data_IF_958818968634
#
_entry.id   IF_958818968634
#
_cell.length_a   1.000
_cell.length_b   1.000
_cell.length_c   1.000
_cell.angle_alpha   90.00
_cell.angle_beta   90.00
_cell.angle_gamma   90.00
#
_symmetry.space_group_name_H-M   'P 1'
#
loop_
_entity.id
_entity.type
_entity.pdbx_description
1 polymer ?
#
# COMPACT_ATOMS: atom_id res chain seq x y z
N UNK A 1 -0.78 4.99 -14.99
CA UNK A 1 0.23 4.60 -14.79
C UNK A 1 0.96 4.45 -13.44
N UNK A 2 1.17 3.65 -13.35
CA UNK A 2 1.80 3.40 -11.70
C UNK A 2 2.40 4.28 -11.23
N UNK A 3 1.87 4.74 -9.68
CA UNK A 3 2.41 5.32 -8.96
C UNK A 3 4.09 4.63 -8.29
N UNK A 4 5.07 5.48 -8.46
CA UNK A 4 6.48 4.35 -7.67
C UNK A 4 7.50 5.41 -6.93
N UNK A 5 8.10 4.92 -6.11
CA UNK A 5 8.81 5.51 -5.13
C UNK A 5 9.68 6.84 -5.70
N UNK A 6 9.47 8.09 -5.53
CA UNK A 6 10.59 8.87 -5.67
C UNK A 6 11.66 9.34 -4.87
N UNK A 7 11.98 8.36 -3.73
CA UNK A 7 12.91 8.75 -2.67
C UNK A 7 13.90 7.65 -2.58
N UNK A 8 14.58 7.55 -1.89
CA UNK A 8 15.71 6.47 -1.93
C UNK A 8 15.54 5.69 -0.95
N UNK A 9 14.82 4.27 -0.80
CA UNK A 9 13.97 3.17 -0.19
C UNK A 9 15.01 3.39 1.01
N UNK A 10 16.29 3.26 1.16
CA UNK A 10 16.85 3.23 2.71
C UNK A 10 15.92 4.32 3.51
N UNK A 11 16.17 5.56 2.57
CA UNK A 11 15.40 6.89 2.95
C UNK A 11 13.67 6.95 3.57
N UNK A 12 13.21 5.86 3.32
CA UNK A 12 11.74 6.17 3.87
C UNK A 12 11.68 5.72 5.33
N UNK A 13 12.73 4.50 5.69
CA UNK A 13 12.91 4.43 7.41
C UNK A 13 13.08 5.79 8.03
N UNK A 14 12.39 5.43 9.26
CA UNK A 14 12.54 6.46 10.82
C UNK A 14 11.27 6.66 11.39
N UNK A 15 11.10 7.10 12.52
CA UNK A 15 9.91 7.35 13.65
C UNK A 15 9.79 8.66 12.84
N UNK A 16 8.01 8.57 12.53
CA UNK A 16 7.33 10.02 12.63
C UNK A 16 7.77 10.99 11.31
N UNK A 17 8.79 9.79 10.26
CA UNK A 17 8.93 10.65 8.77
C UNK A 17 7.65 10.92 7.82
N UNK A 18 6.72 10.36 7.95
CA UNK A 18 5.44 11.00 7.14
C UNK A 18 4.65 11.12 7.79
N UNK A 19 4.52 12.03 8.22
CA UNK A 19 3.02 12.31 9.24
C UNK A 19 2.24 13.50 8.41
N UNK A 20 0.60 13.27 8.87
CA UNK A 20 -0.05 14.19 8.33
C UNK A 20 -0.06 15.70 9.27
N UNK A 21 -0.41 16.80 8.94
CA UNK A 21 -0.50 18.10 9.42
C UNK A 21 -1.23 17.75 11.24
N UNK A 22 -1.71 16.90 11.39
CA UNK A 22 -2.05 16.58 12.79
C UNK A 22 -0.89 15.37 13.58
N UNK A 23 0.35 15.24 13.04
CA UNK A 23 1.64 15.06 13.27
C UNK A 23 1.26 13.37 13.61
N UNK A 24 -0.28 12.79 12.48
CA UNK A 24 -0.37 11.33 12.65
C UNK A 24 0.54 10.17 11.11
N UNK A 25 0.43 9.03 11.64
CA UNK A 25 1.44 8.35 10.23
C UNK A 25 0.62 7.60 10.09
N UNK A 26 0.10 7.99 8.96
CA UNK A 26 -1.09 7.20 8.04
C UNK A 26 -0.47 6.88 6.92
N UNK A 27 -1.16 5.63 6.45
CA UNK A 27 -0.59 4.89 5.52
C UNK A 27 -0.77 5.40 4.04
N UNK A 28 -1.71 6.73 3.69
CA UNK A 28 -2.11 7.38 2.57
C UNK A 28 -0.89 8.25 2.73
N UNK A 29 -0.66 8.68 3.61
CA UNK A 29 0.38 10.01 4.17
C UNK A 29 1.69 9.35 3.69
N UNK A 30 2.13 8.60 3.75
CA UNK A 30 3.48 7.73 3.54
C UNK A 30 3.32 7.63 1.75
N UNK A 31 2.35 6.86 1.28
CA UNK A 31 2.11 6.82 -0.20
C UNK A 31 2.00 7.95 -0.85
N UNK A 32 1.65 9.38 -0.61
CA UNK A 32 1.61 11.00 -0.84
C UNK A 32 2.68 11.35 -0.94
N UNK A 33 3.69 11.11 0.24
CA UNK A 33 4.58 11.83 0.27
C UNK A 33 5.94 11.38 -0.35
N UNK A 34 5.99 9.82 -0.52
CA UNK A 34 7.16 9.40 -1.06
C UNK A 34 6.86 8.91 -2.33
N UNK A 35 5.05 9.08 -3.21
CA UNK A 35 5.28 8.78 -4.62
C UNK A 35 4.95 9.85 -5.21
N UNK A 36 5.04 11.47 -4.39
CA UNK A 36 3.43 12.45 -5.37
C UNK A 36 2.33 12.28 -5.75
N UNK A 37 1.92 10.76 -5.09
CA UNK A 37 0.47 10.30 -5.76
C UNK A 37 -0.40 11.69 -5.19
N UNK A 38 -1.66 11.62 -6.01
CA UNK A 38 -2.41 12.38 -5.59
C UNK A 38 -3.24 12.49 -4.03
N UNK A 39 -4.08 13.28 -3.66
CA UNK A 39 -5.04 12.49 -2.60
C UNK A 39 -6.06 11.01 -3.44
N UNK A 40 -6.75 10.51 -2.76
CA UNK A 40 -6.84 8.91 -2.42
C UNK A 40 -8.24 9.06 -3.65
N UNK A 41 -8.94 10.23 -3.60
CA UNK A 41 -10.27 10.56 -4.54
C UNK A 41 -10.06 10.25 -5.48
N UNK A 42 -8.77 10.70 -6.06
CA UNK A 42 -7.80 10.56 -7.53
C UNK A 42 -7.67 9.20 -7.91
N UNK A 43 -7.27 8.48 -7.05
CA UNK A 43 -6.61 6.99 -7.05
C UNK A 43 -8.02 6.13 -8.50
N UNK A 44 -7.13 5.48 -8.54
CA UNK A 44 -8.28 4.86 -9.42
C UNK A 44 -7.05 2.98 -9.35
N UNK A 45 -8.38 2.14 -9.15
CA UNK A 45 -7.75 0.37 -9.04
C UNK A 45 -7.24 0.30 -10.37
N UNK A 46 -5.72 -0.01 -10.41
CA UNK A 46 -5.16 -0.64 -11.66
C UNK A 46 -5.12 -2.27 -11.66
N UNK A 47 -4.31 -2.64 -11.68
CA UNK A 47 -4.37 -4.34 -12.02
C UNK A 47 -4.13 -4.94 -10.35
N UNK A 48 -4.31 -6.52 -10.43
CA UNK A 48 -4.33 -6.90 -9.51
C UNK A 48 -2.78 -7.18 -8.77
N UNK A 49 -1.86 -7.05 -7.65
CA UNK A 49 -1.09 -7.32 -7.64
C UNK A 49 -0.67 -8.88 -7.75
N UNK A 50 -1.24 -10.00 -7.13
CA UNK A 50 -1.23 -11.22 -7.42
C UNK A 50 -1.35 -11.29 -8.85
N UNK A 51 -1.80 -10.76 -9.47
CA UNK A 51 -2.38 -11.54 -10.99
C UNK A 51 -0.75 -11.12 -11.92
N UNK A 52 -0.35 -10.28 -11.45
CA UNK A 52 1.63 -10.23 -11.90
C UNK A 52 2.31 -11.18 -11.47
N UNK A 53 3.24 -11.68 -12.74
CA UNK A 53 4.14 -12.40 -12.39
C UNK A 53 5.06 -11.74 -11.53
N UNK A 54 6.04 -13.22 -10.75
CA UNK A 54 7.48 -12.38 -10.04
C UNK A 54 8.40 -11.75 -10.91
N UNK A 55 8.48 -10.52 -10.35
CA UNK A 55 9.48 -9.36 -11.14
C UNK A 55 8.78 -8.23 -11.96
N UNK A 56 7.45 -9.53 -12.27
CA UNK A 56 6.64 -8.28 -13.47
C UNK A 56 6.32 -6.74 -13.04
N UNK A 57 5.80 -6.80 -12.00
CA UNK A 57 5.29 -5.56 -10.90
C UNK A 57 6.80 -5.00 -10.40
N UNK A 58 7.10 -3.24 -11.19
CA UNK A 58 8.40 -2.70 -10.44
C UNK A 58 8.58 -2.57 -8.68
N UNK A 59 9.71 -2.84 -8.79
CA UNK A 59 9.63 -2.62 -7.25
C UNK A 59 9.47 -1.10 -6.80
N UNK A 60 9.04 -0.61 -5.60
CA UNK A 60 8.65 0.70 -5.45
C UNK A 60 7.21 1.14 -5.66
N UNK A 61 6.59 0.41 -6.01
CA UNK A 61 5.42 0.70 -6.62
C UNK A 61 4.11 0.86 -5.57
N UNK A 62 3.19 1.58 -5.53
CA UNK A 62 2.01 2.42 -4.97
C UNK A 62 1.09 1.38 -5.35
N UNK A 63 0.42 0.64 -4.12
CA UNK A 63 -0.04 -0.19 -4.16
C UNK A 63 -1.62 0.05 -3.27
N UNK A 64 -2.93 -0.24 -3.31
CA UNK A 64 -3.60 -0.15 -2.33
C UNK A 64 -4.68 -1.06 -2.14
N UNK A 65 -5.82 -0.88 -1.41
CA UNK A 65 -7.13 -1.86 -1.08
C UNK A 65 -8.05 -1.24 -2.17
N UNK A 66 -9.41 -1.65 -2.79
CA UNK A 66 -10.05 -0.73 -3.20
C UNK A 66 -11.56 -1.34 -2.97
N UNK A 67 -12.40 -0.83 -3.29
CA UNK A 67 -13.75 -1.60 -3.21
C UNK A 67 -14.62 -1.90 -4.25
N UNK A 68 -15.43 -2.25 -4.36
CA UNK A 68 -16.25 -2.91 -5.17
C UNK A 68 -16.34 -1.82 -6.73
N UNK A 69 -16.54 -0.43 -6.19
CA UNK A 69 -16.31 0.82 -7.13
C UNK A 69 -15.31 0.87 -7.73
N UNK A 70 -13.83 0.10 -7.66
CA UNK A 70 -12.80 0.64 -7.62
C UNK A 70 -12.35 2.15 -7.47
N UNK A 71 -12.63 2.25 -6.17
CA UNK A 71 -12.35 3.56 -5.32
C UNK A 71 -11.14 3.02 -4.17
N UNK A 72 -10.79 3.80 -3.46
CA UNK A 72 -9.93 4.09 -2.19
C UNK A 72 -11.39 3.71 -1.27
N UNK A 73 -11.57 2.48 -0.33
CA UNK A 73 -12.02 2.18 0.31
C UNK A 73 -12.10 3.59 1.98
N UNK A 74 -13.14 3.85 2.15
CA UNK A 74 -13.48 4.81 3.39
C UNK A 74 -14.11 3.97 4.62
N UNK A 75 -14.50 2.35 4.21
CA UNK A 75 -15.56 1.54 5.59
C UNK A 75 -14.17 1.02 6.10
N UNK A 76 -14.48 0.73 6.85
CA UNK A 76 -14.38 0.17 8.74
C UNK A 76 -13.44 -1.78 7.95
N UNK A 77 -13.78 -2.06 6.61
CA UNK A 77 -13.36 -3.08 6.48
C UNK A 77 -12.05 -3.45 6.02
N UNK A 78 -11.52 -2.25 6.22
CA UNK A 78 -10.16 -2.86 6.03
C UNK A 78 -9.28 -1.66 4.33
N UNK A 79 -9.02 0.07 4.78
CA UNK A 79 -8.22 0.61 4.00
C UNK A 79 -6.96 0.48 3.80
N UNK A 80 -6.24 0.43 2.91
CA UNK A 80 -4.78 0.29 3.47
C UNK A 80 -3.90 0.68 1.97
N UNK A 81 -2.77 1.36 2.29
CA UNK A 81 -2.03 1.78 0.96
C UNK A 81 -0.34 1.11 1.29
N UNK A 82 0.38 0.31 0.67
CA UNK A 82 1.43 0.34 0.98
C UNK A 82 2.80 0.89 -0.36
N UNK A 83 3.95 0.09 -0.02
CA UNK A 83 4.49 0.50 -1.37
C UNK A 83 5.12 -1.04 -1.63
N UNK A 84 5.01 -1.62 -2.97
CA UNK A 84 5.33 -2.55 -2.80
C UNK A 84 6.59 -3.01 -3.20
N UNK A 85 7.21 -4.07 -2.92
CA UNK A 85 8.88 -4.61 -2.76
C UNK A 85 8.99 -5.81 -3.59
N UNK A 86 8.18 -6.72 -3.08
CA UNK A 86 8.26 -7.90 -3.90
C UNK A 86 6.57 -9.09 -4.26
N UNK A 87 6.63 -9.71 -4.45
CA UNK A 87 5.80 -10.82 -4.29
C UNK A 87 5.87 -12.56 -4.76
N UNK A 88 5.07 -13.28 -3.88
CA UNK A 88 5.71 -15.09 -4.67
C UNK A 88 4.10 -15.32 -3.92
N UNK A 89 3.92 -16.57 -4.18
CA UNK A 89 2.86 -16.86 -4.08
C UNK A 89 2.01 -17.72 -2.40
N UNK A 90 2.96 -17.22 -1.86
CA UNK A 90 2.61 -16.64 -0.34
C UNK A 90 2.48 -15.13 0.15
N UNK A 91 2.69 -14.45 -0.69
CA UNK A 91 2.22 -12.98 -0.32
C UNK A 91 3.04 -12.04 -0.67
N UNK A 92 2.80 -10.39 -0.55
CA UNK A 92 3.31 -9.38 -1.21
C UNK A 92 4.15 -8.65 0.25
N UNK A 93 5.48 -8.65 -0.13
CA UNK A 93 6.55 -7.92 0.42
C UNK A 93 6.35 -6.69 0.35
N UNK A 94 6.17 -5.37 1.45
CA UNK A 94 5.78 -4.09 1.29
C UNK A 94 6.05 -3.36 2.38
N UNK A 95 6.48 -2.08 1.97
CA UNK A 95 7.10 -1.12 3.23
C UNK A 95 5.46 -0.41 3.54
N UNK A 96 5.12 -0.13 4.68
CA UNK A 96 3.88 0.98 4.91
C UNK A 96 4.41 1.47 6.74
N UNK A 97 2.96 2.15 6.63
CA UNK A 97 3.02 2.34 8.13
C UNK A 97 1.36 3.20 8.36
N UNK A 98 1.10 2.84 9.67
CA UNK A 98 -0.16 3.38 10.62
C UNK A 98 0.10 3.72 11.63
N UNK A 99 -0.81 4.33 12.31
CA UNK A 99 -1.06 5.34 13.39
C UNK A 99 -0.21 4.90 14.66
N UNK A 100 -0.48 3.75 14.87
CA UNK A 100 0.14 2.77 15.98
C UNK A 100 1.40 2.29 15.59
N UNK A 101 2.34 2.20 14.53
CA UNK A 101 2.99 2.15 14.26
C UNK A 101 4.22 3.23 14.02
N UNK A 102 3.59 4.06 13.85
CA UNK A 102 4.38 5.74 14.13
C UNK A 102 5.85 5.81 12.97
N UNK A 103 6.52 4.68 12.21
CA UNK A 103 7.03 4.47 11.45
C UNK A 103 7.19 3.67 9.82
N UNK A 104 7.91 3.68 9.05
CA UNK A 104 7.55 3.06 8.16
C UNK A 104 8.73 1.29 8.20
N UNK A 105 7.97 0.67 8.19
CA UNK A 105 8.48 -0.90 8.29
C UNK A 105 8.14 -1.72 6.79
N UNK A 106 9.12 -2.81 6.66
CA UNK A 106 8.83 -3.65 6.24
C UNK A 106 7.90 -4.80 6.54
N UNK A 107 6.38 -5.39 5.83
CA UNK A 107 5.66 -6.23 6.09
C UNK A 107 5.13 -7.17 5.35
N UNK A 108 5.16 -8.63 5.73
CA UNK A 108 4.54 -9.40 4.53
C UNK A 108 3.21 -9.19 4.94
N UNK A 109 2.15 -9.41 3.52
CA UNK A 109 0.85 -9.41 3.64
C UNK A 109 0.81 -11.09 3.07
N UNK A 110 0.26 -11.74 3.68
CA UNK A 110 0.20 -13.25 3.09
C UNK A 110 -1.47 -13.13 2.14
N UNK A 111 -1.29 -14.00 1.01
CA UNK A 111 -2.10 -14.55 0.39
C UNK A 111 -3.33 -15.52 0.66
N UNK A 112 -4.68 -15.87 0.17
CA UNK A 112 -5.17 -17.16 0.80
C UNK A 112 -5.62 -16.70 2.11
N UNK A 113 -5.78 -16.05 2.98
CA UNK A 113 -6.56 -15.36 4.28
C UNK A 113 -7.64 -16.02 4.05
N UNK A 114 -8.20 -16.66 5.16
CA UNK A 114 -9.51 -16.96 5.65
C UNK A 114 -10.66 -15.45 5.27
N UNK A 115 -11.95 -16.24 4.80
CA UNK A 115 -13.11 -15.44 4.83
C UNK A 115 -13.20 -14.85 6.34
N UNK A 116 -13.51 -13.32 5.99
CA UNK A 116 -13.49 -12.56 7.12
C UNK A 116 -12.58 -12.02 7.23
N UNK A 117 -11.31 -11.76 6.73
CA UNK A 117 -9.83 -11.11 7.20
C UNK A 117 -10.47 -9.55 6.49
N UNK A 118 -9.91 -8.59 7.11
CA UNK A 118 -9.78 -7.41 6.81
C UNK A 118 -9.01 -7.77 5.60
N UNK A 119 -9.39 -6.38 4.96
CA UNK A 119 -8.89 -6.46 3.33
C UNK A 119 -7.16 -5.65 3.43
N UNK A 120 -7.36 -5.08 4.43
CA UNK A 120 -5.60 -4.38 5.10
C UNK A 120 -4.84 -5.45 5.26
N UNK A 121 -5.12 -6.84 5.40
CA UNK A 121 -4.57 -7.81 5.73
C UNK A 121 -4.26 -9.41 4.94
N UNK A 122 -5.46 -8.72 3.58
CA UNK A 122 -5.19 -9.80 3.00
C UNK A 122 -4.34 -9.59 1.46
N UNK A 123 -3.10 -10.35 1.42
CA UNK A 123 -3.03 -9.62 -0.05
C UNK A 123 -3.77 -10.02 -1.33
N UNK A 124 -5.00 -10.88 -1.35
CA UNK A 124 -5.74 -10.93 -2.56
C UNK A 124 -6.62 -9.54 -2.85
N UNK A 125 -6.33 -8.69 -2.34
CA UNK A 125 -7.02 -7.61 -2.23
C UNK A 125 -6.39 -6.40 -2.74
N UNK A 126 -5.21 -6.43 -2.63
CA UNK A 126 -4.53 -4.86 -3.39
C UNK A 126 -3.80 -5.17 -4.34
N UNK A 127 -4.07 -4.00 -5.20
CA UNK A 127 -3.82 -3.62 -6.40
C UNK A 127 -3.46 -2.36 -6.77
N UNK A 128 -2.66 -2.22 -8.05
CA UNK A 128 -2.03 -1.18 -7.97
C UNK A 128 -2.83 0.07 -7.99
N UNK A 129 -1.94 1.35 -7.69
CA UNK A 129 -2.57 2.49 -7.68
C UNK A 129 -2.29 3.49 -9.23
N UNK A 130 -3.05 4.06 -10.02
CA UNK A 130 -3.40 4.72 -11.01
C UNK A 130 -3.93 6.47 -10.91
#
# INVERSE_FOLDING_TARGET
MPYLLNVEENSVYGKKKFVNAKDHTECVEFIRQATSAPETSKWTRGRLVKSFKSGELKRGTAIATFDDNGKYPTDALGKHAAIYLSHDNRGIVVLDQWNSQEEVLERTISFHKPPGTKRSNSGDTFYVIE
#
